data_IF_509554633047
#
_entry.id   IF_509554633047
#
_cell.length_a   1.000
_cell.length_b   1.000
_cell.length_c   1.000
_cell.angle_alpha   90.00
_cell.angle_beta   90.00
_cell.angle_gamma   90.00
#
_symmetry.space_group_name_H-M   'P 1'
#
loop_
_entity.id
_entity.type
_entity.pdbx_description
1 polymer ?
#
# COMPACT_ATOMS: atom_id res chain seq x y z
N UNK A 1 -17.85 2.27 7.43
CA UNK A 1 -17.87 3.03 5.72
C UNK A 1 -15.77 3.16 6.19
N UNK A 2 -15.27 3.06 5.39
CA UNK A 2 -13.46 3.04 5.31
C UNK A 2 -13.32 4.67 5.34
N UNK A 3 -12.56 5.26 6.77
CA UNK A 3 -12.17 6.33 7.16
C UNK A 3 -10.52 6.43 6.93
N UNK A 4 -10.52 7.41 6.79
CA UNK A 4 -8.79 7.96 7.57
C UNK A 4 -8.30 7.55 8.62
N UNK A 5 -7.26 6.84 8.35
CA UNK A 5 -6.58 6.60 10.02
C UNK A 5 -5.03 5.74 9.38
N UNK A 6 -4.42 5.93 10.35
CA UNK A 6 -2.94 4.76 9.92
C UNK A 6 -3.23 3.47 10.55
N UNK A 7 -2.30 2.61 9.64
CA UNK A 7 -2.16 1.33 9.39
C UNK A 7 -1.33 0.86 9.84
N UNK A 8 -0.54 -0.16 10.67
CA UNK A 8 0.37 -0.65 11.07
C UNK A 8 0.94 -2.08 10.51
N UNK A 9 1.28 -2.72 9.95
CA UNK A 9 1.49 -4.24 9.92
C UNK A 9 2.11 -4.87 11.53
N UNK A 10 1.76 -6.07 11.38
CA UNK A 10 2.21 -6.93 12.65
C UNK A 10 3.85 -6.81 12.65
N UNK A 11 4.16 -6.90 11.80
CA UNK A 11 6.11 -7.11 11.24
C UNK A 11 6.71 -5.85 11.66
N UNK A 12 5.88 -4.70 11.81
CA UNK A 12 6.32 -3.45 12.00
C UNK A 12 7.15 -2.90 10.74
N UNK A 13 7.05 -3.41 9.36
CA UNK A 13 7.95 -3.34 8.35
C UNK A 13 7.10 -2.24 7.27
N UNK A 14 5.50 -2.29 7.31
CA UNK A 14 5.04 -1.77 6.74
C UNK A 14 3.85 -1.07 7.05
N UNK A 15 3.30 0.14 6.19
CA UNK A 15 2.64 1.28 7.37
C UNK A 15 2.19 1.92 5.74
N UNK A 16 0.22 1.71 6.26
CA UNK A 16 -0.97 2.18 5.32
C UNK A 16 -1.37 3.46 5.92
N UNK A 17 -0.95 4.89 5.34
CA UNK A 17 -2.01 6.06 5.69
C UNK A 17 -3.36 6.08 4.74
N UNK A 18 -4.55 6.30 5.19
CA UNK A 18 -5.52 6.57 4.73
C UNK A 18 -6.08 8.21 4.94
N UNK A 19 -6.09 8.97 4.29
CA UNK A 19 -6.48 10.71 4.32
C UNK A 19 -7.42 11.14 4.05
N UNK A 20 -8.13 10.75 2.37
CA UNK A 20 -9.53 11.49 1.67
C UNK A 20 -9.68 9.61 0.92
N UNK A 21 -10.97 9.53 1.77
CA UNK A 21 -11.77 8.46 0.66
C UNK A 21 -12.77 9.37 0.07
N UNK A 22 -12.48 8.99 -1.21
CA UNK A 22 -13.48 9.39 -2.52
C UNK A 22 -14.32 7.74 -2.53
N UNK A 23 -15.67 8.40 -2.17
CA UNK A 23 -16.56 7.50 -2.17
C UNK A 23 -17.53 7.16 -3.46
N UNK A 24 -17.34 8.29 -4.48
CA UNK A 24 -17.87 8.44 -5.46
C UNK A 24 -17.14 7.41 -6.49
N UNK A 25 -15.49 7.84 -6.39
CA UNK A 25 -14.44 7.09 -6.94
C UNK A 25 -14.22 5.92 -6.79
N UNK A 26 -14.81 5.43 -5.32
CA UNK A 26 -13.99 3.87 -4.60
C UNK A 26 -12.38 4.34 -4.53
N UNK A 27 -11.99 5.08 -4.65
CA UNK A 27 -10.58 5.53 -4.19
C UNK A 27 -10.22 6.72 -3.38
N UNK A 28 -8.69 6.30 -2.63
CA UNK A 28 -8.44 7.32 -1.62
C UNK A 28 -7.13 7.95 -2.18
N UNK A 29 -6.90 8.83 -0.80
CA UNK A 29 -5.40 9.85 -1.07
C UNK A 29 -4.71 8.98 0.14
N UNK A 30 -3.32 9.19 0.24
CA UNK A 30 -2.54 8.84 1.72
C UNK A 30 -1.27 8.34 0.91
N UNK A 31 -0.43 7.46 1.86
CA UNK A 31 0.98 6.76 2.20
C UNK A 31 0.89 5.45 2.33
N UNK A 32 1.76 5.01 1.50
CA UNK A 32 2.08 3.29 2.14
C UNK A 32 3.83 3.72 2.36
N UNK A 33 4.34 3.57 3.38
CA UNK A 33 5.70 3.27 3.92
C UNK A 33 6.56 1.85 3.95
N UNK A 34 7.42 1.30 3.31
CA UNK A 34 7.91 -0.09 3.47
C UNK A 34 9.36 0.21 3.98
N UNK A 35 9.86 -0.47 4.93
CA UNK A 35 11.14 -0.27 5.68
C UNK A 35 11.79 -1.31 5.55
N UNK A 36 11.70 -1.86 4.30
CA UNK A 36 12.46 -3.60 3.95
C UNK A 36 12.63 -3.43 2.42
N UNK A 37 12.32 -2.36 1.44
CA UNK A 37 12.83 -2.30 0.35
C UNK A 37 14.40 -2.39 0.11
N UNK A 38 15.05 -3.08 -0.66
CA UNK A 38 16.10 -2.91 -1.18
C UNK A 38 17.21 -1.97 -1.14
N UNK A 39 16.53 -1.00 -1.12
CA UNK A 39 17.57 0.34 -0.51
C UNK A 39 17.27 1.27 0.67
N UNK A 40 16.49 0.46 1.65
CA UNK A 40 16.30 0.68 2.99
C UNK A 40 14.43 1.48 3.01
N UNK A 41 14.31 2.28 3.76
CA UNK A 41 13.03 3.07 3.73
C UNK A 41 12.13 3.80 3.05
N UNK A 42 11.42 3.25 2.85
CA UNK A 42 10.58 4.48 1.75
C UNK A 42 9.63 4.56 1.54
N UNK A 43 8.78 6.14 1.60
CA UNK A 43 7.25 6.34 1.24
C UNK A 43 6.47 6.51 -0.11
N UNK A 44 6.00 6.24 -0.01
CA UNK A 44 5.21 6.09 -1.60
C UNK A 44 4.07 7.64 -1.15
N UNK A 45 4.04 8.10 -1.60
CA UNK A 45 2.71 9.59 -1.95
C UNK A 45 2.49 10.13 -3.10
N UNK A 46 1.49 10.59 -2.99
CA UNK A 46 0.88 11.60 -4.33
C UNK A 46 0.91 10.64 -5.36
N UNK A 47 1.56 11.22 -6.56
CA UNK A 47 1.46 10.09 -7.91
C UNK A 47 2.22 8.69 -7.57
N UNK A 48 3.19 8.86 -7.07
CA UNK A 48 3.82 7.15 -6.33
C UNK A 48 2.81 6.61 -5.67
N UNK A 49 1.44 6.86 -5.51
CA UNK A 49 0.36 5.98 -4.71
C UNK A 49 -0.76 6.12 -5.20
N UNK A 50 -1.31 5.06 -5.30
CA UNK A 50 -2.71 4.94 -5.48
C UNK A 50 -3.83 3.76 -4.54
N UNK A 51 -4.53 4.52 -3.88
CA UNK A 51 -5.32 3.90 -2.86
C UNK A 51 -6.74 3.70 -4.03
N UNK A 52 -7.56 2.32 -3.67
CA UNK A 52 -8.65 1.49 -4.35
C UNK A 52 -9.59 1.15 -3.85
N UNK A 53 -10.96 0.72 -3.51
CA UNK A 53 -11.49 -0.21 -2.85
C UNK A 53 -13.08 -0.83 -3.16
N UNK A 54 -13.81 -1.84 -3.03
CA UNK A 54 -14.89 -2.08 -3.68
C UNK A 54 -15.53 -2.56 -2.42
N UNK A 55 -17.02 -1.92 -2.21
CA UNK A 55 -17.62 -2.98 -1.40
C UNK A 55 -18.50 -4.20 -1.49
N UNK A 56 -18.59 -5.12 -0.83
CA UNK A 56 -19.73 -6.57 -1.33
C UNK A 56 -21.03 -5.92 -0.68
N UNK A 57 -22.22 -6.26 -1.51
CA UNK A 57 -23.24 -5.42 -1.08
C UNK A 57 -23.71 -6.01 0.66
N UNK A 58 -24.29 -4.47 0.71
CA UNK A 58 -24.68 -4.04 1.71
C UNK A 58 -23.45 -3.51 3.01
N UNK A 59 -22.75 -3.39 2.11
CA UNK A 59 -20.86 -2.93 2.88
C UNK A 59 -20.96 -3.96 4.24
N UNK A 60 -21.22 -5.17 4.14
CA UNK A 60 -20.44 -6.06 5.24
C UNK A 60 -18.76 -5.88 5.05
N UNK A 61 -18.14 -5.91 3.88
CA UNK A 61 -16.93 -6.05 3.68
C UNK A 61 -16.68 -4.97 2.60
N UNK A 62 -15.15 -4.43 2.87
CA UNK A 62 -14.24 -3.71 1.79
C UNK A 62 -13.06 -4.99 1.17
N UNK A 63 -13.19 -4.85 -0.31
CA UNK A 63 -11.98 -5.35 -1.18
C UNK A 63 -10.86 -3.88 -0.93
N UNK A 64 -9.74 -4.13 -0.76
CA UNK A 64 -9.03 -3.00 -1.08
C UNK A 64 -7.95 -3.24 -2.24
N UNK A 65 -7.15 -2.50 -2.93
CA UNK A 65 -6.27 -1.87 -3.51
C UNK A 65 -5.39 -1.33 -3.41
N UNK A 66 -3.78 -1.42 -3.23
CA UNK A 66 -2.69 -0.60 -3.37
C UNK A 66 -1.50 -0.45 -3.81
N UNK A 67 -1.33 0.51 -4.98
CA UNK A 67 -0.27 0.56 -5.70
C UNK A 67 0.78 1.47 -5.47
N UNK A 68 2.05 0.94 -5.52
CA UNK A 68 2.85 2.23 -5.31
C UNK A 68 3.91 1.89 -6.87
N UNK A 69 4.26 2.75 -6.82
CA UNK A 69 5.34 3.16 -7.95
C UNK A 69 6.64 4.19 -7.97
N UNK A 70 7.83 3.99 -7.64
CA UNK A 70 9.08 4.87 -7.17
C UNK A 70 10.06 4.90 -8.33
N UNK A 71 10.60 5.83 -9.02
CA UNK A 71 11.85 5.81 -9.89
C UNK A 71 12.98 6.62 -9.17
N UNK A 72 13.97 6.63 -8.76
CA UNK A 72 15.34 7.31 -8.12
C UNK A 72 15.68 8.49 -8.55
N UNK A 73 15.38 8.51 -9.80
CA UNK A 73 16.63 10.13 -10.61
C UNK A 73 15.57 10.62 -11.98
N UNK A 74 14.57 11.02 -12.31
CA UNK A 74 14.00 11.96 -13.30
C UNK A 74 15.08 11.77 -14.66
N UNK A 75 16.04 12.09 -14.64
CA UNK A 75 17.13 11.95 -15.38
C UNK A 75 18.06 10.62 -15.41
N UNK A 76 17.37 9.59 -15.17
CA UNK A 76 18.32 8.14 -15.65
C UNK A 76 17.81 7.45 -14.64
N UNK A 77 16.96 6.81 -14.25
CA UNK A 77 16.67 6.15 -13.38
C UNK A 77 17.59 4.69 -13.04
N UNK A 78 18.18 4.97 -11.72
CA UNK A 78 19.25 3.84 -11.82
C UNK A 78 18.72 2.41 -11.07
N UNK A 79 17.44 2.71 -10.37
CA UNK A 79 16.82 1.69 -10.21
C UNK A 79 15.30 1.76 -9.98
N UNK A 80 13.83 0.93 -10.05
CA UNK A 80 12.81 1.71 -9.51
C UNK A 80 12.05 0.20 -8.70
N UNK A 81 10.86 0.59 -8.17
CA UNK A 81 10.53 -0.36 -6.98
C UNK A 81 8.60 -0.38 -7.63
N UNK A 82 8.21 -1.18 -7.81
CA UNK A 82 6.70 -1.49 -7.94
C UNK A 82 6.30 -2.43 -6.70
N UNK A 83 5.48 -2.11 -5.91
CA UNK A 83 4.82 -2.38 -5.05
C UNK A 83 3.13 -2.61 -5.56
N UNK A 84 2.35 -3.76 -5.34
CA UNK A 84 0.97 -3.75 -5.48
C UNK A 84 0.58 -4.92 -4.65
N UNK A 85 -0.60 -4.35 -3.92
CA UNK A 85 -0.82 -4.91 -2.76
C UNK A 85 -2.61 -5.14 -3.15
N UNK A 86 -3.42 -6.18 -2.43
CA UNK A 86 -4.89 -6.88 -2.47
C UNK A 86 -5.43 -6.77 -1.13
N UNK A 87 -6.30 -7.06 -0.40
CA UNK A 87 -6.63 -7.56 0.38
C UNK A 87 -8.28 -7.53 1.10
N UNK A 88 -8.36 -7.55 1.71
CA UNK A 88 -10.06 -7.25 2.43
C UNK A 88 -10.24 -6.57 4.18
N UNK A 89 -11.11 -5.93 4.79
CA UNK A 89 -11.22 -5.92 5.83
C UNK A 89 -13.02 -5.54 5.92
N UNK A 90 -13.82 -5.39 7.37
CA UNK A 90 -14.90 -4.99 7.24
C UNK A 90 -15.13 -3.65 6.95
N UNK A 91 -16.46 -3.01 7.46
CA UNK A 91 -16.46 -1.86 6.61
C UNK A 91 -16.12 -0.72 7.38
N UNK A 92 -15.78 -0.67 8.76
CA UNK A 92 -14.92 0.33 9.73
C UNK A 92 -13.71 -0.57 10.31
N UNK A 93 -13.03 -0.44 9.15
CA UNK A 93 -11.73 -1.25 9.87
C UNK A 93 -11.18 -0.84 11.07
N UNK A 94 -10.87 -1.85 11.75
CA UNK A 94 -9.92 -2.11 12.68
C UNK A 94 -8.74 -2.15 12.64
N UNK A 95 -8.68 -3.37 11.17
CA UNK A 95 -7.64 -4.52 10.84
C UNK A 95 -7.94 -4.47 9.39
N UNK A 96 -6.77 -4.41 8.50
CA UNK A 96 -6.83 -4.60 7.01
C UNK A 96 -5.99 -5.67 6.89
N UNK A 97 -6.47 -6.85 6.20
CA UNK A 97 -5.67 -7.84 5.55
C UNK A 97 -4.92 -7.63 4.20
N UNK A 98 -3.81 -7.51 3.98
CA UNK A 98 -2.93 -7.43 2.82
C UNK A 98 -2.05 -8.67 2.27
N UNK A 99 -2.23 -8.92 1.03
CA UNK A 99 -1.07 -9.95 0.49
C UNK A 99 -0.47 -8.63 -1.43
N UNK A 100 0.75 -8.67 -0.79
CA UNK A 100 0.89 -8.06 -2.15
C UNK A 100 2.21 -8.93 -2.59
N UNK A 101 3.05 -7.92 -3.64
CA UNK A 101 4.31 -8.17 -4.57
C UNK A 101 5.07 -7.11 -4.49
N UNK A 102 6.22 -7.30 -4.40
CA UNK A 102 7.14 -6.22 -4.82
C UNK A 102 8.08 -6.72 -6.06
N UNK A 103 8.79 -6.01 -6.81
CA UNK A 103 9.95 -5.86 -7.53
C UNK A 103 10.45 -5.02 -7.66
N UNK A 104 11.45 -5.17 -7.69
CA UNK A 104 12.66 -4.34 -7.87
C UNK A 104 13.92 -4.45 -8.95
N UNK A 105 14.39 -3.39 -9.42
CA UNK A 105 15.34 -3.50 -10.95
C UNK A 105 16.06 -2.52 -10.70
N UNK A 106 17.33 -2.37 -11.27
CA UNK A 106 18.57 -1.64 -11.50
C UNK A 106 18.90 -1.32 -12.63
N UNK A 107 19.67 -0.35 -13.39
CA UNK A 107 20.32 -0.15 -14.56
C UNK A 107 21.08 -1.19 -15.05
N UNK A 108 22.17 -1.61 -13.89
CA UNK A 108 22.97 -2.99 -14.08
C UNK A 108 22.40 -4.14 -14.20
N UNK A 109 20.64 -4.08 -14.32
CA UNK A 109 20.16 -5.83 -14.68
C UNK A 109 19.97 -6.38 -13.63
N UNK A 110 20.19 -5.60 -12.57
CA UNK A 110 19.83 -6.21 -11.45
C UNK A 110 18.62 -6.41 -11.04
N UNK A 111 17.60 -7.76 -10.66
CA UNK A 111 16.61 -7.76 -10.35
C UNK A 111 15.86 -8.63 -9.31
N UNK A 112 14.74 -8.61 -8.31
CA UNK A 112 14.48 -9.10 -7.03
C UNK A 112 13.00 -8.47 -7.07
N UNK A 113 12.32 -10.12 -6.91
CA UNK A 113 10.66 -10.08 -6.56
C UNK A 113 11.04 -10.52 -5.15
N UNK A 114 9.59 -9.95 -4.55
CA UNK A 114 9.13 -10.22 -2.82
C UNK A 114 7.81 -10.53 -3.16
N UNK A 115 7.23 -11.58 -2.26
CA UNK A 115 5.77 -11.33 -2.32
C UNK A 115 5.64 -11.56 0.04
N UNK A 116 4.57 -11.04 -0.26
CA UNK A 116 3.96 -10.94 1.63
C UNK A 116 2.54 -11.54 1.10
N UNK A 117 2.71 -12.45 2.00
CA UNK A 117 1.25 -13.08 2.55
C UNK A 117 0.03 -12.77 3.70
N UNK A 118 -1.09 -12.28 3.48
CA UNK A 118 -1.75 -12.13 4.84
C UNK A 118 -1.36 -10.95 5.79
N UNK A 119 -0.43 -10.16 5.40
CA UNK A 119 0.18 -9.14 6.49
C UNK A 119 -1.20 -8.70 7.41
N UNK A 120 -1.41 -8.24 8.31
CA UNK A 120 -2.30 -8.03 9.06
C UNK A 120 -2.06 -6.46 9.62
N UNK A 121 -2.44 -5.58 9.03
CA UNK A 121 -2.32 -4.12 9.12
C UNK A 121 -3.38 -3.69 10.48
N UNK A 122 -2.87 -3.34 11.44
CA UNK A 122 -3.76 -3.06 12.90
C UNK A 122 -3.85 -1.43 12.60
N UNK A 123 -4.99 -0.72 12.89
CA UNK A 123 -5.54 0.99 13.22
C UNK A 123 -4.67 1.43 14.51
N UNK A 124 -3.84 2.25 14.31
CA UNK A 124 -3.30 3.24 15.36
C UNK A 124 -4.26 3.93 15.58
N UNK A 125 -4.18 3.93 17.56
CA UNK A 125 -4.62 5.16 17.88
C UNK A 125 -4.11 6.57 17.69
N UNK A 126 -4.75 7.43 17.59
CA UNK A 126 -4.44 8.73 17.15
C UNK A 126 -4.02 9.43 18.37
#
# INVERSE_FOLDING_TARGET
MLEAGTYSSEDGKHTLVITDPDFAGATFTGTFTAKDTPVGEYTYQGESFSGSWLYTAGRATINLGVACTYRNNIGGYNYVIRDYWVGTSTDTPQQITLSGSRSYTTISGGQQRFSFEDVVFTRQVD
#
